data_IF_785349784486
#
_entry.id   IF_785349784486
#
_cell.length_a   1.000
_cell.length_b   1.000
_cell.length_c   1.000
_cell.angle_alpha   90.00
_cell.angle_beta   90.00
_cell.angle_gamma   90.00
#
_symmetry.space_group_name_H-M   'P 1'
#
loop_
_entity.id
_entity.type
_entity.pdbx_description
1 polymer ?
#
# COMPACT_ATOMS: atom_id res chain seq x y z
N UNK A 1 4.22 -0.33 5.78
CA UNK A 1 5.88 0.37 5.82
C UNK A 1 6.55 1.02 6.73
N UNK A 2 5.84 2.51 6.36
CA UNK A 2 6.35 3.55 6.66
C UNK A 2 6.02 3.66 8.38
N UNK A 3 4.89 3.46 8.65
CA UNK A 3 4.26 3.37 9.94
C UNK A 3 5.14 2.11 11.08
N UNK A 4 5.94 1.46 10.14
CA UNK A 4 6.46 -0.08 10.80
C UNK A 4 5.37 -0.96 11.27
N UNK A 5 4.55 -1.06 10.58
CA UNK A 5 3.09 -1.62 11.08
C UNK A 5 2.20 -1.79 12.03
N UNK A 6 2.27 -0.46 12.50
CA UNK A 6 0.92 0.28 13.02
C UNK A 6 0.06 0.74 12.36
N UNK A 7 0.21 0.83 11.41
CA UNK A 7 -1.05 1.30 10.54
C UNK A 7 -0.90 -0.06 9.08
N UNK A 8 -2.19 -1.38 9.54
CA UNK A 8 -1.88 -2.01 8.73
C UNK A 8 -3.03 -2.02 7.44
N UNK A 9 -2.50 -2.23 5.95
CA UNK A 9 -3.00 -2.47 4.90
C UNK A 9 -4.19 -2.99 5.02
N UNK A 10 -5.73 -2.82 4.78
CA UNK A 10 -6.99 -3.00 4.67
C UNK A 10 -7.03 -3.79 3.61
N UNK A 11 -7.33 -5.10 3.35
CA UNK A 11 -8.38 -6.09 2.37
C UNK A 11 -9.35 -5.80 1.96
N UNK A 12 -10.06 -5.09 1.39
CA UNK A 12 -11.40 -4.62 0.79
C UNK A 12 -11.86 -5.43 -0.44
N UNK A 13 -13.04 -5.70 -0.56
CA UNK A 13 -13.60 -5.83 -1.45
C UNK A 13 -15.07 -5.77 -1.90
N UNK A 14 -15.28 -5.12 -3.36
CA UNK A 14 -16.61 -5.11 -3.78
C UNK A 14 -17.56 -5.96 -4.14
N UNK A 15 -18.62 -6.44 -3.73
CA UNK A 15 -19.71 -7.24 -3.79
C UNK A 15 -20.64 -6.59 -5.17
N UNK A 16 -21.06 -7.37 -6.41
CA UNK A 16 -21.79 -6.56 -7.13
C UNK A 16 -23.19 -6.94 -5.93
N UNK A 17 -24.08 -6.16 -6.61
CA UNK A 17 -25.44 -6.18 -6.04
C UNK A 17 -26.49 -6.55 -6.64
N UNK A 18 -27.73 -7.03 -6.43
CA UNK A 18 -28.63 -7.93 -7.37
C UNK A 18 -28.64 -6.49 -8.19
N UNK A 19 -29.12 -7.66 -9.63
CA UNK A 19 -29.12 -6.92 -11.55
C UNK A 19 -29.79 -5.59 -11.22
N UNK A 20 -30.52 -5.38 -10.39
CA UNK A 20 -31.76 -4.27 -11.13
C UNK A 20 -31.03 -2.66 -10.21
N UNK A 21 -30.15 -2.58 -9.13
CA UNK A 21 -29.54 -1.51 -9.25
C UNK A 21 -28.00 -1.19 -9.23
N UNK A 22 -27.90 0.16 -10.03
CA UNK A 22 -26.20 0.53 -10.98
C UNK A 22 -25.89 0.95 -9.34
N UNK A 23 -24.38 0.49 -9.14
CA UNK A 23 -23.73 1.32 -8.32
C UNK A 23 -22.45 2.09 -8.99
N UNK A 24 -22.41 3.34 -8.53
CA UNK A 24 -20.97 3.98 -8.96
C UNK A 24 -20.13 4.66 -7.56
N UNK A 25 -18.96 4.10 -7.94
CA UNK A 25 -17.79 4.81 -6.89
C UNK A 25 -16.76 5.49 -7.29
N UNK A 26 -16.01 6.63 -7.50
CA UNK A 26 -14.47 6.82 -7.37
C UNK A 26 -13.70 6.40 -6.27
N UNK A 27 -12.03 6.24 -6.95
CA UNK A 27 -11.28 6.12 -6.05
C UNK A 27 -10.12 7.01 -6.50
N UNK A 28 -9.39 7.66 -5.18
CA UNK A 28 -7.96 8.34 -5.46
C UNK A 28 -7.40 7.85 -5.09
N UNK A 29 -5.97 7.05 -5.72
CA UNK A 29 -4.80 6.31 -5.12
C UNK A 29 -3.51 7.46 -4.68
N UNK A 30 -2.87 7.87 -3.73
CA UNK A 30 -2.13 8.79 -3.11
C UNK A 30 -1.28 7.57 -3.31
N UNK A 31 0.13 8.12 -3.85
CA UNK A 31 1.42 7.43 -4.03
C UNK A 31 2.80 8.91 -3.87
N UNK A 32 3.41 8.33 -3.40
CA UNK A 32 5.10 9.42 -3.96
C UNK A 32 5.48 9.19 -4.72
N UNK A 33 6.59 10.38 -4.53
CA UNK A 33 7.56 10.33 -5.98
C UNK A 33 7.97 8.73 -7.02
N UNK A 34 8.15 8.62 -7.86
CA UNK A 34 8.85 6.87 -7.94
C UNK A 34 10.11 6.32 -7.19
N UNK A 35 11.30 7.44 -7.47
CA UNK A 35 12.23 7.59 -7.02
C UNK A 35 11.95 8.10 -5.96
N UNK A 36 10.93 7.74 -4.75
CA UNK A 36 11.30 7.68 -3.16
C UNK A 36 11.37 6.59 -2.53
N UNK A 37 12.11 6.52 -1.78
CA UNK A 37 12.63 5.45 -0.68
C UNK A 37 11.45 5.50 -0.06
N UNK A 38 10.93 4.13 0.02
CA UNK A 38 9.66 3.48 1.21
C UNK A 38 10.43 2.66 2.12
N UNK A 39 10.46 3.44 3.42
CA UNK A 39 10.91 3.19 4.77
C UNK A 39 10.70 3.19 5.71
N UNK A 40 10.33 2.45 7.53
CA UNK A 40 9.84 3.41 8.00
C UNK A 40 10.38 4.65 8.79
N UNK A 41 9.33 5.56 8.78
CA UNK A 41 10.00 6.67 9.31
C UNK A 41 11.02 7.04 10.54
N UNK A 42 11.96 7.75 10.52
CA UNK A 42 12.91 7.32 11.59
C UNK A 42 12.31 8.32 13.17
N UNK A 43 11.09 9.13 12.75
CA UNK A 43 10.73 9.79 14.15
C UNK A 43 9.28 9.01 14.55
N UNK A 44 9.24 7.69 13.58
CA UNK A 44 8.36 6.86 14.54
C UNK A 44 8.85 5.46 15.18
N UNK A 45 9.92 5.37 15.02
CA UNK A 45 10.91 4.18 15.58
C UNK A 45 11.53 4.52 17.24
N UNK A 46 10.92 3.77 17.92
CA UNK A 46 11.45 3.43 19.74
C UNK A 46 12.80 3.11 19.42
N UNK A 47 13.57 3.31 20.70
CA UNK A 47 14.89 3.42 20.86
C UNK A 47 15.10 1.92 20.80
N UNK A 48 16.59 1.05 19.79
CA UNK A 48 16.34 0.37 19.72
C UNK A 48 15.28 -0.52 18.74
N UNK A 49 14.10 0.28 18.27
CA UNK A 49 13.20 -0.88 17.42
C UNK A 49 13.48 -0.94 15.51
N UNK A 50 14.28 -1.71 15.10
CA UNK A 50 14.31 -2.24 13.86
C UNK A 50 13.13 -2.31 12.91
N UNK A 51 13.84 -2.27 11.67
CA UNK A 51 12.61 -2.06 10.84
C UNK A 51 12.15 -3.48 10.22
N UNK A 52 11.11 -3.52 9.93
CA UNK A 52 10.02 -4.96 9.79
C UNK A 52 9.88 -4.79 8.26
N UNK A 53 10.64 -3.81 8.01
CA UNK A 53 10.68 -3.98 6.31
C UNK A 53 11.75 -3.83 5.37
N UNK A 54 12.19 -4.25 4.14
CA UNK A 54 13.54 -3.86 3.65
C UNK A 54 13.32 -2.61 2.94
N UNK A 55 13.97 -1.82 2.49
CA UNK A 55 14.03 -0.51 1.96
C UNK A 55 13.78 -0.87 0.03
N UNK A 56 12.50 -0.40 -0.26
CA UNK A 56 13.00 0.37 -1.30
C UNK A 56 12.17 1.15 -1.86
N UNK A 57 11.93 1.28 -3.31
CA UNK A 57 12.09 2.39 -4.17
C UNK A 57 10.19 2.09 -4.32
N UNK A 58 9.72 3.73 -4.85
CA UNK A 58 7.88 3.41 -4.92
C UNK A 58 8.07 2.79 -6.31
N UNK A 59 8.98 2.86 -7.09
CA UNK A 59 9.23 2.28 -8.79
C UNK A 59 9.16 0.79 -8.79
N UNK A 60 9.93 0.40 -8.19
CA UNK A 60 10.62 -1.15 -7.93
C UNK A 60 9.20 -2.15 -6.83
N UNK A 61 8.44 -1.06 -6.01
CA UNK A 61 7.37 -1.92 -5.10
C UNK A 61 6.25 -1.48 -6.53
N UNK A 62 5.86 -1.28 -7.28
CA UNK A 62 5.15 -1.30 -8.18
C UNK A 62 5.72 -1.95 -9.22
N UNK A 63 6.39 -1.98 -9.69
CA UNK A 63 6.88 -3.19 -10.59
C UNK A 63 6.77 -4.54 -10.13
N UNK A 64 7.10 -4.95 -8.84
CA UNK A 64 6.88 -5.89 -8.32
C UNK A 64 5.45 -6.39 -8.60
N UNK A 65 4.61 -5.72 -7.48
CA UNK A 65 2.95 -5.56 -7.58
C UNK A 65 2.21 -5.36 -9.25
N UNK A 66 2.61 -4.76 -10.29
CA UNK A 66 2.21 -5.37 -11.21
C UNK A 66 2.97 -6.60 -11.80
N UNK A 67 4.01 -7.50 -11.20
CA UNK A 67 4.03 -8.62 -11.87
C UNK A 67 3.13 -9.82 -11.61
N UNK A 68 2.25 -9.63 -10.45
CA UNK A 68 1.18 -10.01 -10.08
C UNK A 68 -0.25 -10.16 -10.91
N UNK A 69 0.05 -10.58 -11.89
CA UNK A 69 -0.94 -10.50 -12.92
C UNK A 69 -2.08 -11.41 -11.86
N UNK A 70 -3.15 -10.55 -11.78
CA UNK A 70 -4.43 -11.17 -11.51
C UNK A 70 -4.80 -12.33 -12.34
N UNK A 71 -4.77 -13.61 -11.45
CA UNK A 71 -5.59 -14.81 -12.21
C UNK A 71 -7.12 -15.11 -10.92
#
# INVERSE_FOLDING_TARGET
>A
VMTNGRFRSVKHRVLAGDSVKSRVSMIYFGGPPLSEKITPLPSILEEGEVSLYKEFTWSEYKNAAGGDKVG
#
